data_IF_352874759134
#
_entry.id   IF_352874759134
#
_cell.length_a   1.000
_cell.length_b   1.000
_cell.length_c   1.000
_cell.angle_alpha   90.00
_cell.angle_beta   90.00
_cell.angle_gamma   90.00
#
_symmetry.space_group_name_H-M   'P 1'
#
loop_
_entity.id
_entity.type
_entity.pdbx_description
1 polymer ?
#
# COMPACT_ATOMS: atom_id res chain seq x y z
N UNK A 1 -3.00 -8.37 -7.62
CA UNK A 1 -3.95 -6.76 -6.59
C UNK A 1 -3.07 -5.89 -6.11
N UNK A 2 -2.64 -4.75 -6.78
CA UNK A 2 -1.84 -3.55 -6.11
C UNK A 2 -1.34 -3.43 -4.91
N UNK A 3 -0.39 -3.56 -4.54
CA UNK A 3 -0.05 -3.85 -3.16
C UNK A 3 1.08 -2.33 -2.69
N UNK A 4 0.49 -1.91 -1.49
CA UNK A 4 1.93 -1.14 -1.11
C UNK A 4 2.61 -1.91 0.35
N UNK A 5 3.63 -1.64 0.48
CA UNK A 5 3.91 -2.41 1.54
C UNK A 5 4.89 -1.24 2.67
N UNK A 6 3.79 -1.55 3.68
CA UNK A 6 3.57 -0.31 4.64
C UNK A 6 5.30 -0.48 5.35
N UNK A 7 5.79 -2.16 5.59
CA UNK A 7 7.00 -2.60 6.46
C UNK A 7 6.85 -3.98 6.23
N UNK A 8 8.16 -4.34 5.92
CA UNK A 8 8.68 -5.83 6.21
C UNK A 8 9.74 -6.36 6.99
N UNK A 9 10.07 -7.36 6.93
CA UNK A 9 11.05 -8.01 7.82
C UNK A 9 10.91 -9.42 7.34
N UNK A 10 12.01 -10.23 7.93
CA UNK A 10 11.99 -11.79 8.13
C UNK A 10 10.81 -12.40 7.85
N UNK A 11 9.77 -11.87 9.08
CA UNK A 11 8.59 -12.31 9.40
C UNK A 11 7.98 -12.45 8.62
N UNK A 12 7.49 -11.50 7.83
CA UNK A 12 6.57 -11.04 6.80
C UNK A 12 6.26 -9.50 6.65
N UNK A 13 5.25 -8.82 6.38
CA UNK A 13 5.10 -7.62 5.39
C UNK A 13 3.63 -7.36 5.77
N UNK A 14 3.49 -5.98 6.06
CA UNK A 14 2.12 -5.53 6.42
C UNK A 14 2.25 -4.84 4.82
N UNK A 15 0.63 -4.95 4.32
CA UNK A 15 0.49 -3.94 3.21
C UNK A 15 -0.51 -3.47 3.29
N UNK A 16 -0.88 -2.01 2.19
CA UNK A 16 -1.94 -1.86 2.04
C UNK A 16 -2.70 -2.99 0.70
N UNK A 17 -3.88 -3.11 0.91
CA UNK A 17 -4.44 -3.87 -0.71
C UNK A 17 -5.34 -2.97 -1.13
N UNK A 18 -5.35 -2.55 -2.41
CA UNK A 18 -6.87 -1.82 -2.98
C UNK A 18 -7.95 -2.85 -3.26
N UNK A 19 -9.12 -3.20 -2.77
CA UNK A 19 -9.98 -3.89 -3.71
C UNK A 19 -11.06 -3.45 -4.54
N UNK A 20 -10.67 -2.95 -6.18
CA UNK A 20 -11.49 -2.34 -7.05
C UNK A 20 -13.03 -2.38 -6.89
N UNK A 21 -13.57 -3.48 -6.36
CA UNK A 21 -14.98 -3.81 -6.47
C UNK A 21 -15.84 -3.25 -5.67
N UNK A 22 -15.11 -2.64 -4.63
CA UNK A 22 -15.87 -2.15 -3.37
C UNK A 22 -14.90 -0.55 -2.92
N UNK A 23 -14.09 -0.24 -4.26
CA UNK A 23 -13.36 0.80 -3.72
C UNK A 23 -12.35 1.61 -2.43
N UNK A 24 -12.23 -0.07 -1.93
CA UNK A 24 -11.67 0.32 -0.60
C UNK A 24 -10.48 -0.72 0.04
N UNK A 25 -10.00 0.35 0.93
CA UNK A 25 -8.35 0.11 0.88
C UNK A 25 -8.15 -0.60 2.14
N UNK A 26 -7.75 -1.37 2.03
CA UNK A 26 -7.29 -2.72 3.42
C UNK A 26 -5.80 -2.41 3.59
N UNK A 27 -5.74 -2.50 5.18
CA UNK A 27 -4.26 -3.38 5.39
C UNK A 27 -4.39 -4.92 5.54
N UNK A 28 -3.45 -5.45 5.31
CA UNK A 28 -3.13 -6.99 5.84
C UNK A 28 -1.83 -7.45 5.72
N UNK A 29 -1.87 -8.72 6.54
CA UNK A 29 -0.25 -8.82 6.95
C UNK A 29 -0.20 -10.28 6.29
N UNK A 30 1.26 -10.24 5.30
CA UNK A 30 1.49 -10.97 4.33
C UNK A 30 2.74 -11.99 4.94
N UNK A 31 2.38 -13.25 5.07
CA UNK A 31 3.96 -14.00 5.59
C UNK A 31 4.78 -14.00 4.36
N UNK A 32 6.30 -14.07 5.12
CA UNK A 32 6.79 -14.53 3.52
C UNK A 32 6.76 -15.61 2.42
N UNK A 33 6.76 -14.83 1.15
CA UNK A 33 6.22 -15.48 -0.12
C UNK A 33 4.71 -15.64 -0.09
N UNK A 34 4.04 -14.75 0.48
CA UNK A 34 2.44 -14.59 0.37
C UNK A 34 2.48 -13.26 0.35
N UNK A 35 0.70 -12.99 -0.67
CA UNK A 35 0.40 -11.55 -0.74
C UNK A 35 -0.72 -12.00 0.50
N UNK A 36 -0.88 -10.55 0.92
CA UNK A 36 -1.58 -10.15 1.68
C UNK A 36 -3.40 -10.33 0.98
N UNK A 37 -3.76 -11.31 1.36
CA UNK A 37 -5.42 -11.05 1.22
C UNK A 37 -6.12 -9.84 1.76
N UNK A 38 -7.25 -9.33 1.30
CA UNK A 38 -7.74 -8.48 1.40
C UNK A 38 -8.73 -8.76 2.39
N UNK A 39 -9.60 -9.76 2.32
CA UNK A 39 -10.68 -10.92 3.24
C UNK A 39 -10.05 -10.71 4.35
N UNK A 40 -8.47 -10.96 5.02
CA UNK A 40 -8.13 -11.21 5.99
C UNK A 40 -7.47 -10.17 6.32
N UNK A 41 -7.69 -8.99 6.03
CA UNK A 41 -7.12 -7.59 5.99
C UNK A 41 -8.20 -7.16 7.17
N UNK A 42 -7.58 -5.84 7.32
CA UNK A 42 -8.45 -4.91 8.48
C UNK A 42 -8.98 -3.74 7.48
N UNK A 43 -9.70 -3.07 7.99
CA UNK A 43 -9.95 -1.27 7.45
C UNK A 43 -8.87 -0.26 7.92
N UNK A 44 -8.06 0.81 7.05
CA UNK A 44 -7.61 1.11 7.72
C UNK A 44 -7.65 2.08 9.37
N UNK A 45 -9.31 2.13 9.38
CA UNK A 45 -9.56 2.95 10.35
C UNK A 45 -9.63 1.90 11.49
N UNK A 46 -9.68 0.50 11.46
CA UNK A 46 -9.32 -0.53 12.81
C UNK A 46 -8.23 -0.69 12.17
N UNK A 47 -7.02 -0.37 12.07
CA UNK A 47 -5.50 -0.44 11.48
C UNK A 47 -4.89 0.43 12.61
N UNK A 48 -5.68 1.88 12.54
CA UNK A 48 -4.91 2.94 13.59
C UNK A 48 -5.77 3.11 14.69
N UNK A 49 -6.56 2.70 14.79
CA UNK A 49 -6.84 2.44 16.54
C UNK A 49 -6.66 1.27 17.35
N UNK A 50 -5.85 0.34 16.75
CA UNK A 50 -5.16 -0.54 17.32
C UNK A 50 -3.89 -0.46 17.69
N UNK A 51 -3.48 -0.77 19.13
CA UNK A 51 -2.24 -1.05 19.45
C UNK A 51 -1.25 -1.78 19.22
N UNK A 52 -0.25 -0.94 18.41
CA UNK A 52 0.77 -1.96 17.56
C UNK A 52 1.31 -2.48 18.27
N UNK A 53 1.33 -4.09 17.81
CA UNK A 53 2.16 -4.96 18.49
C UNK A 53 3.08 -5.39 17.90
N UNK A 54 4.32 -4.76 18.51
CA UNK A 54 6.35 -4.91 17.82
C UNK A 54 6.59 -4.18 17.09
N UNK A 55 8.40 -4.60 16.42
CA UNK A 55 8.75 -3.48 15.79
C UNK A 55 8.03 -3.54 14.60
N UNK A 56 7.84 -4.35 13.93
CA UNK A 56 7.25 -4.30 12.43
C UNK A 56 5.92 -3.74 12.17
N UNK A 57 4.89 -3.63 13.04
CA UNK A 57 3.65 -3.40 13.53
C UNK A 57 4.05 -1.72 13.49
N UNK A 58 4.84 -1.40 14.69
CA UNK A 58 4.73 0.16 14.90
C UNK A 58 5.87 1.23 13.50
N UNK A 59 6.35 0.05 12.46
CA UNK A 59 6.71 0.76 11.81
C UNK A 59 5.90 0.64 10.50
N UNK A 60 4.83 0.20 9.89
CA UNK A 60 3.63 -0.16 9.13
C UNK A 60 2.78 1.33 9.60
N UNK A 61 2.81 1.03 10.65
CA UNK A 61 2.09 2.23 11.58
C UNK A 61 2.12 3.79 11.51
N UNK A 62 3.35 3.99 11.84
CA UNK A 62 3.91 5.34 11.28
C UNK A 62 4.17 5.31 9.42
N UNK A 63 4.66 4.41 9.10
CA UNK A 63 4.40 5.21 7.58
C UNK A 63 2.85 5.10 7.03
N UNK A 64 1.93 4.62 7.21
CA UNK A 64 0.67 4.72 7.43
C UNK A 64 0.21 5.91 7.79
N UNK A 65 0.65 6.65 8.64
CA UNK A 65 0.40 8.17 9.43
C UNK A 65 0.77 9.05 8.27
N UNK A 66 2.20 8.52 8.26
CA UNK A 66 2.46 9.13 7.00
C UNK A 66 2.21 9.69 5.72
N UNK A 67 2.20 8.52 5.46
CA UNK A 67 0.70 8.63 3.56
C UNK A 67 -0.29 9.21 4.02
N UNK A 68 -0.66 9.39 5.09
CA UNK A 68 -2.22 10.27 5.49
C UNK A 68 -2.16 11.68 5.35
N UNK A 69 -1.10 11.51 6.08
CA UNK A 69 -0.78 12.79 6.38
C UNK A 69 -0.23 13.60 5.11
N UNK A 70 0.60 13.21 4.51
CA UNK A 70 0.61 14.01 2.94
C UNK A 70 -0.52 14.16 2.16
N UNK A 71 -1.37 12.85 2.22
CA UNK A 71 -2.69 12.91 1.60
C UNK A 71 -3.36 14.41 1.62
N UNK A 72 -3.51 14.21 3.29
CA UNK A 72 -4.50 15.75 3.87
C UNK A 72 -3.58 16.75 3.50
N UNK A 73 -2.42 17.15 2.63
CA UNK A 73 -1.41 18.38 2.68
C UNK A 73 -1.89 18.20 1.33
N UNK A 74 -1.95 17.46 0.15
CA UNK A 74 -2.48 17.64 -0.85
C UNK A 74 -3.48 17.56 -1.68
N UNK A 75 -4.68 17.19 -1.02
CA UNK A 75 -6.13 17.28 -0.79
C UNK A 75 -6.47 18.66 -0.54
N UNK A 76 -5.84 19.35 0.58
CA UNK A 76 -6.55 20.22 1.02
C UNK A 76 -5.70 21.36 0.24
N UNK A 77 -4.87 21.16 -0.99
CA UNK A 77 -3.95 22.07 -2.17
C UNK A 77 -4.22 21.75 -3.57
N UNK A 78 -4.90 21.04 -3.74
CA UNK A 78 -5.51 19.94 -5.09
C UNK A 78 -6.38 18.90 -5.32
N UNK A 79 -7.13 18.58 -6.31
CA UNK A 79 -7.72 17.48 -6.28
C UNK A 79 -7.17 17.14 -6.80
N UNK A 80 -6.20 15.49 -6.15
CA UNK A 80 -5.62 15.25 -6.91
C UNK A 80 -5.35 13.47 -5.95
N UNK A 81 -6.20 13.21 -5.50
CA UNK A 81 -6.32 12.21 -4.62
C UNK A 81 -6.19 11.05 -5.90
N UNK A 82 -6.70 10.78 -6.97
CA UNK A 82 -6.30 9.90 -8.08
C UNK A 82 -5.33 9.57 -8.43
N UNK A 83 -4.32 10.42 -7.94
CA UNK A 83 -2.51 9.98 -8.30
C UNK A 83 -1.83 9.27 -7.47
N UNK A 84 -2.41 8.83 -6.56
CA UNK A 84 -1.78 8.49 -5.05
C UNK A 84 -2.09 6.94 -5.28
N UNK A 85 -3.35 7.00 -5.66
CA UNK A 85 -3.71 5.30 -5.95
C UNK A 85 -3.46 4.63 -7.25
N UNK A 86 -3.06 5.59 -8.16
CA UNK A 86 -1.82 5.42 -9.34
C UNK A 86 -0.65 4.97 -8.94
N UNK A 87 0.18 5.85 -8.36
CA UNK A 87 1.10 5.32 -7.60
C UNK A 87 1.12 4.39 -6.48
N UNK A 88 0.13 3.97 -5.64
CA UNK A 88 0.33 2.45 -5.08
C UNK A 88 -0.14 1.26 -6.38
N UNK A 89 -0.66 1.75 -7.34
CA UNK A 89 -1.05 0.65 -8.46
C UNK A 89 -0.54 0.78 -9.33
N UNK A 90 0.63 1.31 -9.76
CA UNK A 90 1.43 0.87 -11.08
C UNK A 90 2.56 -0.19 -10.42
N UNK A 91 2.26 -1.56 -11.09
CA UNK A 91 3.31 -2.38 -10.95
C UNK A 91 5.17 -2.02 -11.29
N UNK A 92 5.74 -2.25 -10.54
CA UNK A 92 7.07 -1.64 -10.93
C UNK A 92 7.67 -2.50 -12.46
N UNK A 93 7.25 -2.13 -12.69
CA UNK A 93 8.01 -1.84 -14.47
C UNK A 93 9.22 -2.12 -14.72
N UNK A 94 9.12 -4.00 -15.08
CA UNK A 94 11.08 -4.22 -15.75
C UNK A 94 10.58 -3.29 -17.03
N UNK A 95 12.17 -2.83 -16.98
CA UNK A 95 12.87 -2.30 -17.54
C UNK A 95 12.68 -3.57 -18.97
N UNK A 96 11.42 -2.87 -20.58
CA UNK A 96 11.55 -3.99 -21.54
C UNK A 96 12.14 -3.28 -22.44
N UNK A 97 13.83 -3.41 -22.44
CA UNK A 97 14.62 -2.77 -23.63
C UNK A 97 14.13 -3.24 -24.66
N UNK A 98 13.05 -2.27 -25.59
CA UNK A 98 12.78 -2.36 -27.21
C UNK A 98 14.06 -2.78 -27.62
N UNK A 99 14.75 -3.42 -28.07
CA UNK A 99 15.48 -3.42 -29.06
C UNK A 99 14.51 -3.73 -30.55
N UNK A 100 14.28 -2.80 -31.81
CA UNK A 100 14.27 -3.39 -32.93
C UNK A 100 13.16 -3.26 -33.38
N UNK A 101 12.58 -1.90 -34.03
CA UNK A 101 12.43 -2.17 -35.64
C UNK A 101 12.82 -0.67 -35.83
N UNK A 102 13.65 -0.13 -36.76
CA UNK A 102 13.63 0.72 -37.72
C UNK A 102 13.44 -0.20 -39.28
N UNK A 103 12.44 -0.25 -39.90
CA UNK A 103 11.60 0.25 -41.33
C UNK A 103 12.21 -1.16 -41.97
#
# INVERSE_FOLDING_TARGET
>A
MPNCTLAEDATGAWKLVFLPDELHLYVGFAPPGAEADPVDGMTIEDFLVRLPSGALHRRAHRKLIGLLGKIGEKVCGSWQFLDLISDCVRPKALPVEIRGLRR
#
